data_IF_022042421153
#
_entry.id   IF_022042421153
#
_cell.length_a   1.000
_cell.length_b   1.000
_cell.length_c   1.000
_cell.angle_alpha   90.00
_cell.angle_beta   90.00
_cell.angle_gamma   90.00
#
_symmetry.space_group_name_H-M   'P 1'
#
loop_
_entity.id
_entity.type
_entity.pdbx_description
1 polymer ?
#
# COMPACT_ATOMS: atom_id res chain seq x y z
N UNK A 1 -2.86 -27.23 -74.96
CA UNK A 1 -3.55 -26.94 -73.33
C UNK A 1 -2.50 -27.45 -72.04
N UNK A 2 -1.66 -26.56 -71.71
CA UNK A 2 -0.58 -27.08 -70.36
C UNK A 2 -1.17 -26.46 -68.84
N UNK A 3 -2.09 -27.00 -68.01
CA UNK A 3 -2.65 -26.62 -66.92
C UNK A 3 -0.87 -26.61 -66.02
N UNK A 4 -0.97 -25.57 -65.41
CA UNK A 4 0.15 -25.08 -64.24
C UNK A 4 -0.71 -25.07 -63.05
N UNK A 5 -0.65 -26.30 -62.26
CA UNK A 5 -0.99 -26.40 -60.93
C UNK A 5 -0.04 -25.36 -59.94
N UNK A 6 -0.64 -24.18 -59.56
CA UNK A 6 0.56 -23.27 -58.53
C UNK A 6 0.32 -24.39 -57.03
N UNK A 7 1.39 -24.69 -56.38
CA UNK A 7 1.08 -25.04 -55.33
C UNK A 7 1.87 -24.14 -54.30
N UNK A 8 0.85 -23.07 -53.51
CA UNK A 8 0.72 -22.71 -52.12
C UNK A 8 1.30 -23.28 -51.43
N UNK A 9 2.82 -23.04 -50.84
CA UNK A 9 3.71 -23.28 -49.26
C UNK A 9 3.01 -22.78 -48.52
N UNK A 10 2.15 -23.06 -47.71
CA UNK A 10 1.80 -22.36 -46.46
C UNK A 10 3.21 -22.25 -45.56
N UNK A 11 3.88 -21.96 -44.98
CA UNK A 11 4.92 -21.91 -44.44
C UNK A 11 4.63 -21.45 -43.16
N UNK A 12 4.26 -22.71 -41.98
CA UNK A 12 3.54 -22.35 -41.11
C UNK A 12 5.04 -21.87 -40.01
N UNK A 13 4.81 -20.67 -39.01
CA UNK A 13 5.99 -19.77 -38.70
C UNK A 13 5.63 -20.89 -36.80
N UNK A 14 6.54 -21.38 -36.69
CA UNK A 14 6.43 -22.07 -35.33
C UNK A 14 6.43 -20.95 -34.24
N UNK A 15 5.08 -20.95 -33.42
CA UNK A 15 5.08 -19.62 -32.27
C UNK A 15 5.59 -20.85 -31.41
N UNK A 16 6.75 -20.11 -31.07
CA UNK A 16 7.77 -20.34 -29.91
C UNK A 16 7.59 -19.63 -28.77
N UNK A 17 6.36 -20.02 -28.03
CA UNK A 17 5.94 -19.49 -26.49
C UNK A 17 7.34 -19.91 -25.77
N UNK A 18 7.96 -19.14 -25.83
CA UNK A 18 9.19 -19.39 -24.69
C UNK A 18 8.21 -18.98 -23.39
N UNK A 19 7.45 -19.96 -22.68
CA UNK A 19 7.67 -20.28 -21.20
C UNK A 19 8.40 -20.72 -20.58
N UNK A 20 9.16 -19.45 -19.89
CA UNK A 20 10.06 -19.05 -18.88
C UNK A 20 9.45 -20.39 -18.37
N UNK A 21 10.04 -21.23 -17.40
CA UNK A 21 9.93 -22.47 -16.73
C UNK A 21 9.98 -21.27 -14.99
N UNK A 22 8.88 -21.83 -14.40
CA UNK A 22 8.79 -20.53 -13.41
C UNK A 22 10.17 -20.90 -12.28
N UNK A 23 10.80 -22.24 -13.25
CA UNK A 23 12.54 -22.47 -11.70
C UNK A 23 13.57 -21.46 -12.53
N UNK A 24 13.16 -20.64 -13.43
CA UNK A 24 14.39 -19.93 -13.64
C UNK A 24 14.38 -18.43 -13.44
N UNK A 25 13.27 -18.07 -12.61
CA UNK A 25 12.49 -17.10 -11.99
C UNK A 25 13.67 -17.23 -10.17
N UNK A 26 13.96 -15.92 -10.03
CA UNK A 26 15.05 -15.59 -8.65
C UNK A 26 13.66 -15.82 -7.64
N UNK A 27 14.32 -16.45 -6.41
CA UNK A 27 13.01 -16.17 -5.58
C UNK A 27 12.01 -15.02 -5.78
N UNK A 28 12.06 -13.81 -5.37
CA UNK A 28 11.84 -12.72 -5.39
C UNK A 28 10.44 -12.39 -6.39
N UNK A 29 11.64 -12.83 -8.19
CA UNK A 29 10.10 -12.79 -9.06
C UNK A 29 8.94 -13.74 -8.98
N UNK A 30 9.10 -14.89 -8.26
CA UNK A 30 8.46 -16.07 -7.88
C UNK A 30 7.37 -15.38 -6.97
N UNK A 31 7.57 -14.63 -6.00
CA UNK A 31 6.63 -14.16 -4.64
C UNK A 31 6.20 -12.87 -5.43
N UNK A 32 6.28 -12.13 -6.12
CA UNK A 32 5.54 -11.14 -6.67
C UNK A 32 4.49 -11.71 -7.76
N UNK A 33 4.46 -12.33 -8.74
CA UNK A 33 3.51 -13.07 -9.80
C UNK A 33 2.29 -13.27 -9.31
N UNK A 34 2.01 -13.45 -8.01
CA UNK A 34 0.74 -13.36 -7.29
C UNK A 34 -0.21 -12.69 -7.65
N UNK A 35 0.26 -11.23 -7.08
CA UNK A 35 -0.17 -10.05 -7.15
C UNK A 35 -0.26 -9.38 -8.61
N UNK A 36 0.02 -10.37 -9.85
CA UNK A 36 -0.70 -9.97 -11.21
C UNK A 36 -1.80 -10.63 -11.44
N UNK A 37 -2.21 -11.19 -10.68
CA UNK A 37 -4.04 -12.16 -10.62
C UNK A 37 -5.03 -11.47 -9.37
N UNK A 38 -6.14 -11.82 -9.32
CA UNK A 38 -6.96 -11.87 -8.18
C UNK A 38 -6.61 -12.95 -7.39
N UNK A 39 -6.18 -12.61 -6.13
CA UNK A 39 -6.33 -13.64 -4.67
C UNK A 39 -7.63 -14.37 -4.55
N UNK A 40 -8.25 -14.18 -3.26
CA UNK A 40 -9.16 -14.32 -2.93
C UNK A 40 -10.42 -13.22 -2.68
N UNK A 41 -11.10 -12.83 -3.58
CA UNK A 41 -12.36 -12.14 -4.05
C UNK A 41 -13.46 -12.25 -2.41
N UNK A 42 -13.67 -11.47 -1.38
CA UNK A 42 -14.44 -11.93 -0.24
C UNK A 42 -15.43 -10.74 -0.66
N UNK A 43 -16.39 -10.98 0.22
CA UNK A 43 -17.52 -10.26 0.61
C UNK A 43 -17.12 -9.11 1.74
N UNK A 44 -17.27 -7.66 1.53
CA UNK A 44 -17.05 -6.58 2.42
C UNK A 44 -18.35 -5.76 2.56
N UNK A 45 -19.57 -6.65 2.72
CA UNK A 45 -20.94 -5.68 2.85
C UNK A 45 -21.44 -5.25 1.59
N UNK A 46 -21.52 -6.22 0.77
CA UNK A 46 -22.45 -5.88 -1.02
C UNK A 46 -21.28 -5.85 -1.70
N UNK A 47 -20.15 -5.79 -1.74
CA UNK A 47 -18.79 -6.27 -2.74
C UNK A 47 -17.76 -6.41 -1.93
N UNK A 48 -17.26 -7.04 -3.16
CA UNK A 48 -16.05 -7.48 -2.88
C UNK A 48 -14.61 -7.25 -2.83
N UNK A 49 -13.67 -7.27 -1.67
CA UNK A 49 -12.17 -7.13 -1.53
C UNK A 49 -11.41 -8.42 -1.39
N UNK A 50 -10.26 -7.88 -2.60
CA UNK A 50 -9.28 -8.75 -2.97
C UNK A 50 -8.36 -9.00 -1.94
N UNK A 51 -8.41 -10.08 -1.64
CA UNK A 51 -7.36 -10.76 -0.42
C UNK A 51 -5.83 -11.72 -0.66
N UNK A 52 -4.73 -11.01 -0.19
CA UNK A 52 -4.02 -11.98 -0.60
C UNK A 52 -2.89 -12.87 0.82
N UNK A 53 -3.86 -14.06 0.85
CA UNK A 53 -3.37 -14.40 2.27
C UNK A 53 -2.45 -16.03 2.45
N UNK A 54 -1.46 -15.90 3.10
CA UNK A 54 -0.12 -16.53 3.02
C UNK A 54 0.50 -16.93 4.23
N UNK A 55 0.65 -18.26 4.53
CA UNK A 55 0.75 -19.00 5.97
C UNK A 55 -0.03 -19.42 6.48
N UNK A 56 0.46 -19.53 7.78
CA UNK A 56 -1.05 -19.85 9.06
C UNK A 56 -0.09 -19.73 10.19
N UNK A 57 -1.28 -19.51 11.44
CA UNK A 57 -0.24 -19.12 12.65
C UNK A 57 -1.44 -17.99 12.96
N UNK A 58 -0.96 -17.19 14.25
CA UNK A 58 -1.99 -16.39 15.01
C UNK A 58 -0.89 -15.69 16.29
N UNK A 59 -1.23 -14.38 16.30
CA UNK A 59 -1.46 -13.61 15.34
C UNK A 59 -1.34 -13.21 14.34
N UNK A 60 -2.49 -13.05 13.31
CA UNK A 60 -2.33 -12.57 11.77
C UNK A 60 -1.82 -11.16 11.55
N UNK A 61 -0.76 -11.77 10.82
CA UNK A 61 0.03 -9.96 10.21
C UNK A 61 -1.31 -9.22 9.37
N UNK A 62 -1.84 -7.86 9.24
CA UNK A 62 -3.00 -7.61 7.51
C UNK A 62 -2.24 -6.11 7.70
N UNK A 63 -1.61 -5.94 6.25
CA UNK A 63 -1.19 -5.32 6.01
C UNK A 63 -1.88 -4.17 4.63
N UNK A 64 -2.13 -3.22 5.21
CA UNK A 64 -2.75 -1.72 4.44
C UNK A 64 -1.99 -0.61 3.95
N UNK A 65 -1.80 -0.40 2.29
CA UNK A 65 -0.83 -0.06 1.76
C UNK A 65 -1.76 1.88 1.27
N UNK A 66 -0.36 2.44 1.43
CA UNK A 66 -0.65 3.86 1.35
C UNK A 66 -1.55 4.63 0.11
N UNK A 67 -1.57 5.39 -0.24
CA UNK A 67 -2.76 6.02 -1.34
C UNK A 67 -2.04 5.83 -2.22
N UNK A 68 -2.55 5.57 -3.42
CA UNK A 68 -2.11 4.80 -4.81
C UNK A 68 -1.71 3.61 -5.19
N UNK A 69 -1.27 2.84 -3.93
CA UNK A 69 -0.67 1.70 -3.67
C UNK A 69 -2.07 0.34 -3.37
N UNK A 70 -1.14 -0.65 -3.33
CA UNK A 70 -2.17 -1.85 -2.93
C UNK A 70 -1.63 -3.38 -2.95
N UNK A 71 -2.16 -3.94 -2.61
CA UNK A 71 -1.23 -5.51 -2.47
C UNK A 71 0.26 -5.78 -2.61
N UNK A 72 0.89 -5.53 -3.51
CA UNK A 72 2.17 -5.88 -4.43
C UNK A 72 3.17 -4.80 -3.86
N UNK A 73 2.26 -3.43 -2.83
CA UNK A 73 3.69 -2.92 -2.39
C UNK A 73 4.22 -3.82 -0.91
N UNK A 74 3.29 -4.80 -1.23
CA UNK A 74 4.15 -5.53 0.57
C UNK A 74 4.65 -6.76 -0.59
N UNK A 75 4.89 -7.18 -1.23
CA UNK A 75 5.58 -7.81 -2.10
C UNK A 75 6.80 -8.65 -1.26
N UNK A 76 7.76 -7.59 -1.18
CA UNK A 76 8.93 -7.95 -0.06
C UNK A 76 8.98 -8.28 1.01
N UNK A 77 7.94 -7.82 1.97
CA UNK A 77 8.05 -7.81 2.98
C UNK A 77 6.86 -8.93 3.56
N UNK A 78 5.94 -9.45 3.07
CA UNK A 78 4.40 -10.01 3.39
C UNK A 78 4.94 -11.36 2.90
N UNK A 79 5.90 -12.16 1.84
CA UNK A 79 5.79 -13.50 2.01
C UNK A 79 7.75 -13.95 3.12
N UNK A 80 7.91 -12.76 3.49
CA UNK A 80 8.78 -12.94 4.62
C UNK A 80 8.16 -13.99 5.98
N UNK A 81 7.05 -12.77 6.15
CA UNK A 81 6.79 -12.98 7.07
C UNK A 81 5.41 -14.53 7.22
N UNK A 82 4.71 -14.23 6.38
CA UNK A 82 4.23 -15.72 5.82
C UNK A 82 5.01 -16.90 6.27
N UNK A 83 6.26 -17.36 6.45
CA UNK A 83 6.67 -18.24 7.10
C UNK A 83 7.29 -18.33 8.83
N UNK A 84 6.01 -18.04 9.09
CA UNK A 84 6.63 -18.07 10.75
C UNK A 84 4.96 -17.42 11.13
N UNK A 85 4.05 -17.09 10.52
CA UNK A 85 2.50 -16.41 10.82
C UNK A 85 1.62 -16.12 9.46
N UNK A 86 0.17 -15.85 9.64
CA UNK A 86 -0.38 -15.76 8.47
C UNK A 86 -0.08 -14.07 7.89
N UNK A 87 -0.16 -14.13 6.99
CA UNK A 87 -0.03 -12.48 6.50
C UNK A 87 -0.99 -12.37 5.13
N UNK A 88 -1.61 -11.37 5.35
CA UNK A 88 -2.69 -10.98 4.58
C UNK A 88 -2.87 -9.40 3.70
N UNK A 89 -1.89 -9.10 2.37
CA UNK A 89 -2.95 -7.83 2.17
C UNK A 89 -3.74 -7.93 1.51
N UNK A 90 -4.26 -6.97 0.99
CA UNK A 90 -5.39 -6.70 0.74
C UNK A 90 -5.38 -5.28 -0.59
N UNK A 91 -6.50 -5.53 -1.39
CA UNK A 91 -6.57 -3.78 -2.39
C UNK A 91 -8.17 -3.54 -1.72
N UNK A 92 -8.22 -1.86 -1.22
CA UNK A 92 -9.07 -1.29 -0.63
C UNK A 92 -10.00 -1.11 -1.77
N UNK A 93 -11.22 -1.23 -1.49
CA UNK A 93 -12.42 -1.34 -2.40
C UNK A 93 -12.17 0.29 -3.85
N UNK A 94 -12.20 -0.23 -4.82
CA UNK A 94 -11.87 0.45 -5.93
C UNK A 94 -10.21 -0.16 -6.36
N UNK A 95 -9.67 -0.42 -5.65
CA UNK A 95 -7.96 -0.36 -6.07
C UNK A 95 -7.70 -1.67 -6.51
N UNK A 96 -6.87 -1.82 -7.43
CA UNK A 96 -6.47 -3.22 -7.81
C UNK A 96 -7.57 -4.08 -8.60
N UNK A 97 -7.77 -5.29 -7.48
CA UNK A 97 -8.56 -6.26 -8.23
C UNK A 97 -10.07 -6.01 -7.22
N UNK A 98 -9.89 -5.49 -6.22
CA UNK A 98 -11.41 -4.96 -5.52
C UNK A 98 -12.38 -4.44 -6.51
N UNK A 99 -14.05 -4.69 -6.11
CA UNK A 99 -14.96 -4.07 -6.35
C UNK A 99 -14.93 -2.72 -5.91
N UNK A 100 -15.51 -1.61 -6.89
CA UNK A 100 -16.12 -0.66 -6.45
C UNK A 100 -16.41 -0.52 -5.23
N UNK A 101 -16.38 0.40 -4.24
CA UNK A 101 -17.30 0.48 -3.09
C UNK A 101 -18.22 1.68 -2.32
N UNK A 102 -19.12 1.65 -1.49
CA UNK A 102 -19.69 2.84 -1.53
C UNK A 102 -19.13 4.01 -0.86
N UNK A 103 -19.11 5.14 -1.97
CA UNK A 103 -18.62 6.87 -1.31
C UNK A 103 -19.21 7.64 -0.30
N UNK A 104 -18.64 8.46 0.15
CA UNK A 104 -17.28 8.59 0.09
C UNK A 104 -16.57 7.57 0.45
N UNK A 105 -15.02 7.90 0.30
CA UNK A 105 -14.13 6.66 0.53
C UNK A 105 -13.28 6.98 1.86
N UNK A 106 -13.54 6.57 3.39
CA UNK A 106 -12.88 7.46 4.48
C UNK A 106 -11.82 6.42 5.38
N UNK A 107 -11.39 6.28 6.17
CA UNK A 107 -10.36 5.63 7.02
C UNK A 107 -11.61 4.49 7.87
N UNK A 108 -13.00 5.28 8.15
CA UNK A 108 -13.33 4.76 8.59
C UNK A 108 -14.09 3.78 8.50
N UNK A 109 -14.81 3.63 6.80
CA UNK A 109 -15.33 2.64 6.14
C UNK A 109 -14.07 1.88 5.75
N UNK A 110 -13.44 2.13 5.08
CA UNK A 110 -12.28 1.73 4.89
C UNK A 110 -11.76 0.35 6.19
N UNK A 111 -11.73 0.56 7.31
CA UNK A 111 -11.67 -0.28 8.38
C UNK A 111 -12.97 -0.60 8.48
N UNK A 112 -13.80 -0.78 8.75
CA UNK A 112 -15.21 -1.52 8.46
C UNK A 112 -14.96 -2.70 7.64
N UNK A 113 -15.10 -2.08 6.15
CA UNK A 113 -14.73 -2.89 5.01
C UNK A 113 -13.99 -4.22 5.07
N UNK A 114 -12.90 -3.90 5.49
CA UNK A 114 -11.57 -5.04 5.97
C UNK A 114 -12.15 -5.48 7.09
N UNK A 115 -12.44 -5.22 8.17
CA UNK A 115 -13.01 -6.31 9.02
C UNK A 115 -14.17 -7.02 8.89
N UNK A 116 -14.90 -6.63 8.26
CA UNK A 116 -15.98 -7.50 7.48
C UNK A 116 -15.23 -8.82 6.46
N UNK A 117 -14.27 -8.25 5.42
CA UNK A 117 -13.90 -9.28 4.50
C UNK A 117 -12.63 -10.30 5.78
N UNK A 118 -12.33 -9.71 6.27
CA UNK A 118 -11.50 -10.83 7.29
C UNK A 118 -12.37 -11.48 7.77
N UNK A 119 -13.58 -11.41 8.60
CA UNK A 119 -14.29 -12.48 9.05
C UNK A 119 -14.76 -13.18 8.64
N UNK A 120 -15.26 -12.45 6.60
CA UNK A 120 -16.47 -13.45 6.15
C UNK A 120 -14.84 -13.95 5.07
N UNK A 121 -13.78 -14.02 5.13
CA UNK A 121 -12.66 -14.95 4.72
C UNK A 121 -12.37 -16.21 5.57
N UNK A 122 -12.90 -16.01 6.86
CA UNK A 122 -12.48 -16.89 8.13
C UNK A 122 -11.27 -16.66 8.57
N UNK A 123 -10.33 -15.69 8.42
CA UNK A 123 -9.29 -14.81 8.93
C UNK A 123 -9.54 -14.08 9.84
N UNK A 124 -9.31 -14.85 11.32
CA UNK A 124 -9.56 -14.71 12.95
C UNK A 124 -8.15 -13.87 13.15
N UNK A 125 -8.43 -12.53 14.21
CA UNK A 125 -7.72 -12.11 15.31
C UNK A 125 -7.06 -13.30 16.19
N UNK A 126 -6.39 -12.62 16.71
CA UNK A 126 -5.85 -11.10 17.20
C UNK A 126 -5.18 -10.77 15.76
N UNK A 127 -5.55 -9.17 15.36
CA UNK A 127 -4.45 -8.89 14.46
C UNK A 127 -3.31 -8.17 14.55
N UNK A 128 -1.95 -8.19 13.88
CA UNK A 128 -0.91 -7.08 13.67
C UNK A 128 -1.17 -6.23 12.34
N UNK A 129 -1.48 -4.64 12.71
CA UNK A 129 -2.04 -4.40 11.98
C UNK A 129 -0.60 -3.48 11.31
N UNK A 130 -0.26 -3.32 9.75
CA UNK A 130 1.08 -2.86 9.81
C UNK A 130 0.34 -2.02 8.39
N UNK A 131 0.64 -0.72 8.80
CA UNK A 131 -0.22 0.76 7.99
C UNK A 131 1.09 0.88 6.70
N UNK A 132 0.98 1.60 5.74
CA UNK A 132 1.62 2.55 5.11
C UNK A 132 1.56 3.68 4.91
N UNK A 133 2.38 4.91 5.32
CA UNK A 133 1.36 6.23 4.76
C UNK A 133 -0.32 6.19 5.29
N UNK A 134 -0.87 6.91 4.19
CA UNK A 134 -2.59 6.94 4.96
C UNK A 134 -3.00 5.21 5.38
N UNK A 135 -2.35 3.94 4.53
CA UNK A 135 -2.67 3.02 5.77
C UNK A 135 -2.24 2.87 7.22
N UNK A 136 -1.53 3.27 7.47
CA UNK A 136 -1.83 4.09 9.25
C UNK A 136 -2.93 4.30 9.51
N UNK A 137 -3.43 5.20 8.55
CA UNK A 137 -4.54 6.12 9.10
C UNK A 137 -5.79 4.67 9.67
N UNK A 138 -5.63 4.29 8.49
CA UNK A 138 -6.59 2.63 8.41
C UNK A 138 -6.27 1.36 9.30
N UNK A 139 -5.13 1.28 9.48
CA UNK A 139 -5.08 0.86 10.73
C UNK A 139 -5.17 0.97 11.72
N UNK A 140 -5.16 2.84 12.69
CA UNK A 140 -5.29 3.25 13.64
C UNK A 140 -6.70 2.90 13.73
N UNK A 141 -7.59 3.47 13.01
CA UNK A 141 -9.31 3.29 12.99
C UNK A 141 -9.51 2.15 13.01
N UNK A 142 -9.33 1.05 12.43
CA UNK A 142 -9.64 -0.26 12.84
C UNK A 142 -9.26 -0.73 14.14
N UNK A 143 -7.81 -0.05 14.56
CA UNK A 143 -7.31 -0.64 15.70
C UNK A 143 -8.38 -0.19 17.20
N UNK A 144 -8.63 1.13 16.64
CA UNK A 144 -9.80 2.35 17.82
C UNK A 144 -11.15 1.32 17.84
N UNK A 145 -11.18 0.93 16.33
CA UNK A 145 -13.36 0.54 16.76
C UNK A 145 -13.19 -1.11 16.91
N UNK A 146 -11.99 -1.83 16.74
CA UNK A 146 -11.89 -3.39 16.75
C UNK A 146 -10.80 -3.76 17.79
N UNK A 147 -10.54 -2.41 18.97
CA UNK A 147 -9.55 -3.07 19.96
C UNK A 147 -9.47 -4.34 20.64
N UNK A 148 -10.26 -4.96 21.12
CA UNK A 148 -9.94 -6.51 21.67
C UNK A 148 -9.53 -7.58 20.68
N UNK A 149 -9.41 -7.13 19.20
CA UNK A 149 -8.91 -8.08 18.10
C UNK A 149 -7.98 -7.61 17.95
N UNK A 150 -7.33 -6.21 18.12
CA UNK A 150 -5.63 -6.38 17.70
C UNK A 150 -4.79 -6.29 19.11
N UNK A 151 -3.52 -6.94 18.61
CA UNK A 151 -2.41 -7.60 19.17
C UNK A 151 -1.58 -6.65 19.22
N UNK A 152 -1.38 -5.61 18.37
CA UNK A 152 -0.40 -4.65 18.30
C UNK A 152 -0.19 -3.89 16.67
N UNK A 153 0.55 -2.97 16.80
CA UNK A 153 0.70 -1.79 14.99
C UNK A 153 2.03 -1.36 14.84
N UNK A 154 2.43 -1.45 13.20
CA UNK A 154 3.23 -0.92 12.98
C UNK A 154 3.33 -0.32 12.02
N UNK A 155 3.23 0.97 12.04
CA UNK A 155 2.79 2.12 11.56
C UNK A 155 4.60 2.69 10.60
N UNK A 156 4.35 2.33 8.69
CA UNK A 156 5.43 2.60 8.00
C UNK A 156 5.63 3.69 7.51
N UNK A 157 5.73 4.89 8.05
CA UNK A 157 6.26 6.05 7.48
C UNK A 157 4.91 7.21 7.48
N UNK A 158 3.85 6.25 8.66
CA UNK A 158 2.38 6.85 8.41
C UNK A 158 2.65 8.36 8.57
N UNK A 159 0.92 8.53 7.45
CA UNK A 159 1.19 9.87 7.44
C UNK A 159 0.32 10.86 9.11
N UNK A 160 1.17 11.76 9.81
CA UNK A 160 0.86 12.21 11.02
C UNK A 160 -0.80 12.58 10.82
N UNK A 161 -1.45 12.13 12.30
CA UNK A 161 -2.68 12.99 12.06
C UNK A 161 -2.74 14.45 12.66
N UNK A 162 -1.53 14.58 13.08
CA UNK A 162 -1.14 16.10 13.73
C UNK A 162 -0.44 16.66 13.31
N UNK A 163 -0.10 17.66 11.94
CA UNK A 163 0.91 18.60 11.92
C UNK A 163 0.50 19.71 12.69
N UNK A 164 1.88 20.44 13.58
CA UNK A 164 2.49 21.79 13.12
C UNK A 164 3.74 21.95 12.78
N UNK A 165 3.64 23.54 12.31
CA UNK A 165 2.50 24.51 12.23
C UNK A 165 1.72 24.56 10.98
N UNK A 166 0.48 25.34 11.02
CA UNK A 166 -0.29 25.61 10.12
C UNK A 166 -0.10 25.54 8.85
N UNK A 167 1.16 26.21 8.59
CA UNK A 167 1.64 26.31 7.62
C UNK A 167 2.05 25.30 6.83
N UNK A 168 2.44 24.08 7.50
CA UNK A 168 2.83 22.83 6.45
C UNK A 168 1.58 22.26 6.18
N UNK A 169 0.06 22.18 7.81
CA UNK A 169 -0.85 21.80 6.66
C UNK A 169 -1.88 22.28 5.65
N UNK A 170 -1.25 23.79 5.17
CA UNK A 170 -1.81 24.18 4.67
C UNK A 170 -0.96 23.89 2.84
N UNK A 171 0.10 23.60 3.52
CA UNK A 171 0.98 23.37 1.95
C UNK A 171 1.24 21.87 1.38
N UNK A 172 0.75 20.82 2.58
CA UNK A 172 0.39 19.58 2.31
C UNK A 172 -1.12 19.71 1.30
N UNK A 173 -2.05 20.61 2.21
CA UNK A 173 -3.52 20.43 1.62
C UNK A 173 -3.05 21.09 -0.56
N UNK A 174 -2.74 22.42 -0.33
CA UNK A 174 -1.82 22.80 -1.74
C UNK A 174 -1.78 21.21 -2.58
N UNK A 175 -0.46 20.78 -1.83
CA UNK A 175 0.16 19.59 -2.45
C UNK A 175 -0.63 18.39 -3.13
N UNK A 176 -1.95 18.08 -2.48
CA UNK A 176 -3.06 17.18 -2.72
C UNK A 176 -4.09 17.98 -3.83
N UNK A 177 -4.66 19.09 -3.07
CA UNK A 177 -5.25 19.43 -4.55
C UNK A 177 -4.80 19.68 -5.83
N UNK A 178 -3.10 19.62 -6.34
CA UNK A 178 -2.49 19.33 -7.12
C UNK A 178 -2.54 17.51 -7.55
N UNK A 179 -2.49 16.57 -6.69
CA UNK A 179 -2.32 15.21 -6.88
C UNK A 179 -4.12 15.02 -7.78
N UNK A 180 -4.62 15.48 -6.92
CA UNK A 180 -6.38 15.43 -7.27
C UNK A 180 -6.71 15.78 -8.11
N UNK A 181 -5.84 16.89 -8.67
CA UNK A 181 -6.41 17.62 -10.48
C UNK A 181 -6.05 16.72 -11.27
N UNK A 182 -4.49 16.48 -11.26
CA UNK A 182 -3.92 14.75 -12.23
C UNK A 182 -4.52 13.77 -12.14
N UNK A 183 -5.34 13.01 -11.21
CA UNK A 183 -6.15 12.08 -11.04
C UNK A 183 -7.34 12.03 -11.88
N UNK A 184 -8.00 13.48 -11.54
CA UNK A 184 -9.31 13.59 -12.35
C UNK A 184 -8.58 13.98 -13.65
N UNK A 185 -8.11 14.24 -14.51
CA UNK A 185 -8.06 14.49 -15.82
C UNK A 185 -7.40 12.95 -16.32
N UNK A 186 -6.10 12.15 -15.27
CA UNK A 186 -6.40 10.64 -15.75
C UNK A 186 -7.58 9.79 -15.72
N UNK A 187 -8.57 10.40 -15.01
CA UNK A 187 -9.48 9.39 -14.72
C UNK A 187 -10.75 9.73 -15.83
N UNK A 188 -10.88 10.87 -15.86
CA UNK A 188 -11.27 11.66 -17.25
C UNK A 188 -11.06 10.99 -18.99
N UNK A 189 -9.92 10.84 -18.70
CA UNK A 189 -9.17 10.20 -20.17
C UNK A 189 -9.27 8.94 -20.10
N UNK A 190 -9.28 8.07 -19.21
CA UNK A 190 -10.02 6.64 -19.35
C UNK A 190 -11.54 6.90 -19.49
N UNK A 191 -11.98 6.74 -18.76
CA UNK A 191 -13.46 6.98 -18.75
C UNK A 191 -14.21 7.72 -20.31
N UNK A 192 -13.45 8.43 -20.93
CA UNK A 192 -13.58 8.98 -22.17
C UNK A 192 -13.07 8.22 -23.46
N UNK A 193 -12.45 7.11 -23.08
CA UNK A 193 -11.64 6.20 -23.99
C UNK A 193 -10.71 7.20 -24.99
N UNK A 194 -9.70 8.27 -23.95
CA UNK A 194 -9.00 9.74 -24.99
C UNK A 194 -7.60 8.86 -24.65
N UNK A 195 -6.68 9.36 -25.47
CA UNK A 195 -5.17 9.87 -25.36
C UNK A 195 -4.83 10.29 -23.37
N UNK A 196 -4.02 9.66 -22.69
CA UNK A 196 -3.63 9.65 -21.08
C UNK A 196 -3.13 11.21 -21.46
N UNK A 197 -3.09 12.16 -20.45
CA UNK A 197 -2.29 12.95 -20.40
C UNK A 197 -0.94 12.67 -19.71
N UNK A 198 -0.35 13.17 -20.39
CA UNK A 198 1.06 13.18 -20.28
C UNK A 198 1.60 14.46 -19.25
N UNK A 199 2.06 13.66 -17.83
CA UNK A 199 2.36 14.49 -17.31
C UNK A 199 4.26 15.00 -17.06
N UNK A 200 4.16 16.34 -16.96
CA UNK A 200 5.74 16.53 -17.27
C UNK A 200 6.77 16.62 -15.97
N UNK A 201 7.84 15.53 -16.26
CA UNK A 201 8.83 15.06 -15.97
C UNK A 201 9.28 16.47 -15.32
N UNK A 202 10.31 16.28 -13.88
CA UNK A 202 11.21 17.38 -13.42
C UNK A 202 12.48 17.49 -14.91
N UNK A 203 13.25 18.17 -14.85
CA UNK A 203 14.56 18.24 -15.88
C UNK A 203 14.97 17.10 -15.58
N UNK A 204 15.41 16.32 -16.58
CA UNK A 204 16.22 15.27 -17.19
C UNK A 204 15.78 13.95 -16.90
N UNK A 205 14.10 13.64 -16.62
CA UNK A 205 13.54 12.41 -16.87
C UNK A 205 12.61 12.04 -17.59
N UNK A 206 12.41 11.34 -18.36
CA UNK A 206 11.31 10.69 -19.12
C UNK A 206 10.15 11.50 -19.15
N UNK A 207 9.30 11.63 -20.16
CA UNK A 207 7.49 12.37 -19.74
C UNK A 207 6.96 10.74 -19.55
N UNK A 208 5.74 10.42 -18.76
CA UNK A 208 5.25 9.57 -18.56
C UNK A 208 3.71 10.14 -18.30
N UNK A 209 3.19 9.03 -18.93
CA UNK A 209 1.37 9.31 -18.67
C UNK A 209 1.00 8.97 -17.56
N UNK A 210 -0.24 9.76 -17.18
CA UNK A 210 -1.19 9.86 -15.82
C UNK A 210 -0.59 8.35 -14.99
N UNK A 211 -1.29 7.45 -15.93
CA UNK A 211 -1.31 6.12 -15.31
C UNK A 211 0.38 5.33 -14.96
N UNK A 212 1.44 5.62 -15.67
CA UNK A 212 2.78 5.56 -15.04
C UNK A 212 3.06 6.47 -13.97
N UNK A 213 2.44 7.62 -13.81
CA UNK A 213 2.79 8.19 -13.00
C UNK A 213 2.62 7.79 -11.89
N UNK A 214 0.95 7.16 -11.27
CA UNK A 214 0.79 6.17 -9.92
C UNK A 214 1.58 5.14 -9.67
N UNK A 215 2.22 4.69 -10.84
CA UNK A 215 3.45 3.71 -10.66
C UNK A 215 4.70 4.19 -9.71
N UNK A 216 4.87 5.22 -9.69
CA UNK A 216 6.13 6.36 -9.28
C UNK A 216 6.99 5.57 -8.19
N UNK A 217 6.15 4.92 -7.27
CA UNK A 217 6.43 4.92 -5.93
C UNK A 217 7.09 3.24 -5.99
N UNK A 218 6.57 2.64 -7.06
CA UNK A 218 6.82 1.56 -7.18
C UNK A 218 7.89 0.98 -7.85
N UNK A 219 8.65 0.12 -7.63
CA UNK A 219 10.18 -0.09 -8.22
C UNK A 219 9.59 -1.05 -9.65
N UNK A 220 9.64 -0.67 -10.74
CA UNK A 220 9.32 -1.41 -12.20
C UNK A 220 10.55 -2.43 -12.27
N UNK A 221 11.65 -2.01 -12.07
CA UNK A 221 12.85 -2.81 -12.22
C UNK A 221 12.87 -3.60 -11.05
N UNK A 222 12.22 -3.93 -10.27
CA UNK A 222 12.12 -5.05 -9.33
C UNK A 222 10.91 -5.89 -9.37
N UNK A 223 10.38 -5.49 -9.89
CA UNK A 223 9.02 -6.42 -10.11
C UNK A 223 9.19 -7.50 -11.24
N UNK A 224 8.59 -8.50 -11.58
CA UNK A 224 8.14 -9.52 -12.74
C UNK A 224 7.73 -8.07 -14.02
N UNK A 225 8.27 -8.77 -14.98
CA UNK A 225 7.68 -8.18 -16.36
C UNK A 225 5.88 -8.55 -16.16
N UNK A 226 5.17 -9.32 -15.78
CA UNK A 226 3.85 -9.70 -16.11
C UNK A 226 3.74 -9.23 -14.84
N UNK A 227 3.69 -9.10 -13.86
CA UNK A 227 3.46 -7.73 -12.82
C UNK A 227 3.11 -6.26 -12.92
N UNK A 228 4.17 -5.99 -13.34
CA UNK A 228 4.43 -4.81 -13.86
C UNK A 228 3.35 -4.63 -15.04
N UNK A 229 3.11 -5.63 -16.14
CA UNK A 229 2.40 -5.71 -17.58
C UNK A 229 0.72 -4.80 -16.99
N UNK A 230 0.60 -5.97 -15.62
CA UNK A 230 -0.65 -6.05 -15.43
C UNK A 230 -1.02 -4.94 -14.26
N UNK A 231 -0.47 -4.23 -13.95
CA UNK A 231 -0.49 -2.89 -13.02
C UNK A 231 -0.78 -1.75 -13.93
N UNK A 232 0.00 -1.83 -14.94
CA UNK A 232 -0.35 -0.72 -15.88
C UNK A 232 -1.56 -0.90 -16.68
N UNK A 233 -1.45 -1.90 -16.77
CA UNK A 233 -2.89 -2.24 -17.01
C UNK A 233 -4.26 -2.00 -16.67
N UNK A 234 -4.12 -2.28 -15.37
CA UNK A 234 -4.92 -2.04 -14.33
C UNK A 234 -5.21 -0.47 -14.18
N UNK A 235 -3.77 0.23 -13.93
CA UNK A 235 -4.16 1.82 -14.15
C UNK A 235 -4.37 2.56 -15.56
N UNK A 236 -4.75 2.01 -16.50
CA UNK A 236 -4.68 2.78 -17.85
C UNK A 236 -6.71 1.95 -18.01
N UNK A 237 -7.17 1.51 -17.01
CA UNK A 237 -8.32 0.99 -17.25
C UNK A 237 -9.26 1.17 -16.54
N UNK A 238 -9.38 1.11 -15.19
CA UNK A 238 -9.87 1.11 -14.02
C UNK A 238 -10.11 2.32 -13.43
N UNK A 239 -11.45 2.73 -14.05
CA UNK A 239 -11.84 4.21 -13.58
C UNK A 239 -12.16 4.55 -12.20
N UNK A 240 -12.99 3.40 -11.81
CA UNK A 240 -12.87 3.07 -9.81
C UNK A 240 -12.05 3.41 -9.03
N UNK A 241 -10.32 3.03 -9.48
CA UNK A 241 -9.32 3.30 -8.82
C UNK A 241 -9.23 4.61 -8.84
N UNK A 242 -9.13 5.74 -9.68
CA UNK A 242 -9.02 6.83 -9.75
C UNK A 242 -10.58 7.60 -8.49
N UNK A 243 -11.27 6.72 -8.78
CA UNK A 243 -12.76 8.05 -8.35
C UNK A 243 -12.21 7.24 -6.68
N UNK A 244 -11.78 6.30 -6.14
CA UNK A 244 -11.48 5.69 -4.68
C UNK A 244 -10.52 6.57 -4.36
N UNK A 245 -9.14 6.67 -5.10
CA UNK A 245 -7.87 7.61 -4.76
C UNK A 245 -8.68 9.58 -4.11
N UNK A 246 -8.98 9.70 -5.33
CA UNK A 246 -9.76 10.86 -5.42
C UNK A 246 -10.18 11.28 -4.07
N UNK A 247 -11.30 10.69 -3.86
CA UNK A 247 -12.47 10.25 -2.24
C UNK A 247 -11.51 10.16 -0.98
N UNK A 248 -10.32 9.20 -1.41
CA UNK A 248 -9.94 8.91 0.06
C UNK A 248 -8.90 10.12 0.11
N UNK A 249 -8.14 10.97 -0.23
CA UNK A 249 -7.47 12.33 -0.75
C UNK A 249 -8.29 13.29 0.01
N UNK A 250 -9.36 13.70 -0.67
CA UNK A 250 -10.41 14.86 -0.35
C UNK A 250 -11.27 14.14 1.28
N UNK A 251 -11.26 13.14 1.88
CA UNK A 251 -11.58 12.44 3.24
C UNK A 251 -10.42 13.19 4.18
N UNK A 252 -9.02 13.16 3.47
CA UNK A 252 -7.87 12.84 4.74
C UNK A 252 -8.51 13.98 5.60
N UNK A 253 -8.90 15.27 5.36
CA UNK A 253 -8.90 16.28 6.64
C UNK A 253 -10.01 15.66 7.57
N UNK A 254 -10.87 14.95 6.93
CA UNK A 254 -11.80 14.35 7.68
C UNK A 254 -11.55 13.14 8.88
N UNK A 255 -10.53 12.48 7.87
CA UNK A 255 -10.16 11.51 8.50
C UNK A 255 -9.09 11.60 9.59
N UNK A 256 -8.22 12.88 9.65
CA UNK A 256 -7.46 13.11 10.48
C UNK A 256 -8.44 13.98 11.77
N UNK A 257 -9.04 14.24 11.18
CA UNK A 257 -10.20 15.32 12.60
C UNK A 257 -10.93 14.20 13.34
N UNK A 258 -11.61 12.95 13.05
CA UNK A 258 -11.88 11.77 13.33
C UNK A 258 -11.12 10.98 14.23
N UNK A 259 -9.39 10.90 13.66
CA UNK A 259 -8.34 10.41 14.78
C UNK A 259 -7.96 11.00 15.57
N UNK A 260 -7.80 12.41 15.62
CA UNK A 260 -8.18 13.12 16.75
C UNK A 260 -9.04 13.28 18.02
N UNK A 261 -10.02 12.99 17.22
CA UNK A 261 -10.85 13.03 18.69
C UNK A 261 -10.96 11.99 19.24
N UNK A 262 -11.10 10.66 18.65
CA UNK A 262 -11.20 9.92 18.74
C UNK A 262 -9.62 8.95 19.11
N UNK A 263 -8.84 10.02 19.60
CA UNK A 263 -7.46 9.30 20.21
C UNK A 263 -7.46 8.83 21.97
N UNK A 264 -7.20 7.80 21.99
CA UNK A 264 -6.97 6.89 23.05
C UNK A 264 -5.93 6.32 22.93
N UNK A 265 -5.94 5.92 24.31
CA UNK A 265 -4.41 4.76 24.66
C UNK A 265 -4.94 3.12 24.42
N UNK A 266 -3.87 2.63 24.10
CA UNK A 266 -3.52 1.03 23.46
C UNK A 266 -3.43 0.05 24.80
N UNK A 267 -3.02 0.86 25.64
CA UNK A 267 -2.29 0.45 27.13
C UNK A 267 -0.97 -0.02 26.28
N UNK A 268 -0.84 -1.35 26.97
CA UNK A 268 0.34 -1.82 26.76
C UNK A 268 0.89 -2.66 25.31
N UNK A 269 -0.07 -2.62 24.15
CA UNK A 269 -0.05 -3.25 23.49
C UNK A 269 1.27 -2.48 22.16
N UNK A 270 1.99 -3.72 21.52
CA UNK A 270 3.09 -3.05 21.47
C UNK A 270 2.94 -2.26 19.83
N UNK A 271 3.82 -1.34 19.81
CA UNK A 271 3.59 -0.13 18.53
C UNK A 271 5.08 -0.05 17.88
N UNK A 272 5.12 -0.10 16.96
CA UNK A 272 6.55 0.21 16.18
C UNK A 272 5.62 1.70 15.52
N UNK A 273 6.71 2.46 15.00
CA UNK A 273 6.51 3.65 14.48
C UNK A 273 8.09 3.64 13.57
N UNK A 274 8.04 3.02 12.25
CA UNK A 274 9.06 3.16 11.45
C UNK A 274 9.02 4.81 10.82
N UNK A 275 10.46 5.46 10.65
CA UNK A 275 10.41 6.67 10.50
C UNK A 275 11.24 6.76 9.26
N UNK A 276 11.05 7.47 8.40
CA UNK A 276 11.92 6.99 6.83
C UNK A 276 13.01 8.38 7.32
N UNK A 277 14.43 8.10 5.94
CA UNK A 277 15.08 9.41 6.77
C UNK A 277 15.12 10.51 5.12
N UNK A 278 13.59 10.26 4.74
CA UNK A 278 13.77 10.85 3.27
C UNK A 278 12.45 10.97 2.82
N UNK A 279 11.69 11.80 4.11
CA UNK A 279 9.83 11.90 3.66
C UNK A 279 9.44 12.66 2.61
N UNK A 280 8.59 12.53 1.78
CA UNK A 280 7.99 13.04 0.41
C UNK A 280 9.09 12.66 -0.82
N UNK A 281 10.37 11.81 -0.77
CA UNK A 281 10.84 11.04 -1.77
C UNK A 281 10.56 10.20 -2.45
N UNK A 282 10.05 9.39 -3.16
CA UNK A 282 9.80 8.65 -4.00
C UNK A 282 10.86 7.00 -3.97
N UNK A 283 10.57 6.26 -3.81
CA UNK A 283 11.61 4.88 -4.30
C UNK A 283 12.76 5.47 -5.14
N UNK A 284 13.37 4.94 -5.55
CA UNK A 284 14.17 5.13 -6.28
C UNK A 284 14.57 6.99 -6.32
N UNK A 285 14.25 8.00 -5.86
CA UNK A 285 14.08 8.89 -6.10
C UNK A 285 15.16 9.73 -6.10
N UNK A 286 15.95 10.82 -6.69
CA UNK A 286 17.29 11.19 -5.71
C UNK A 286 16.58 12.09 -4.79
N UNK A 287 17.30 12.33 -3.36
CA UNK A 287 16.90 13.29 -2.23
C UNK A 287 16.97 14.41 -2.78
N UNK A 288 16.12 15.42 -2.46
CA UNK A 288 16.14 17.31 -2.36
C UNK A 288 17.69 17.33 -1.81
N UNK A 289 18.29 18.68 -2.43
CA UNK A 289 19.21 19.30 -1.68
C UNK A 289 18.39 19.97 -0.54
N UNK A 290 19.60 19.46 0.35
CA UNK A 290 19.02 19.92 1.82
C UNK A 290 19.19 21.44 2.24
N UNK A 291 17.35 21.87 1.79
CA UNK A 291 17.36 23.37 2.01
C UNK A 291 16.87 23.55 3.41
N UNK A 292 17.06 24.60 4.11
CA UNK A 292 16.01 24.66 5.23
C UNK A 292 14.89 24.61 5.45
N UNK A 293 13.88 24.87 4.05
CA UNK A 293 12.39 24.14 4.12
C UNK A 293 12.64 22.88 4.08
N UNK A 294 13.16 21.80 3.51
CA UNK A 294 13.12 20.43 3.50
C UNK A 294 13.83 20.07 4.65
N UNK A 295 14.54 20.36 5.36
CA UNK A 295 14.85 20.29 6.76
C UNK A 295 14.05 20.38 7.93
N UNK A 296 13.62 21.33 7.95
CA UNK A 296 12.04 21.54 8.46
C UNK A 296 11.27 20.97 8.27
N UNK A 297 10.61 20.51 7.13
CA UNK A 297 9.56 19.51 6.62
C UNK A 297 9.88 18.01 7.31
N UNK A 298 11.44 17.51 7.06
CA UNK A 298 11.42 16.43 7.89
C UNK A 298 11.55 16.12 9.41
N UNK A 299 12.08 17.47 10.24
CA UNK A 299 11.99 17.54 11.49
C UNK A 299 10.40 17.68 11.89
N UNK A 300 9.90 18.13 11.19
CA UNK A 300 8.03 18.21 11.77
C UNK A 300 7.42 17.00 11.75
N UNK A 301 7.40 16.17 10.67
CA UNK A 301 7.29 15.10 9.97
C UNK A 301 7.57 13.49 11.14
N UNK A 302 9.01 13.92 11.48
CA UNK A 302 9.35 12.95 12.60
C UNK A 302 9.03 13.07 13.86
N UNK A 303 8.68 14.43 14.41
CA UNK A 303 7.83 14.76 15.36
C UNK A 303 6.45 14.69 15.48
N UNK A 304 5.69 14.55 14.62
CA UNK A 304 4.68 14.57 14.40
C UNK A 304 4.18 12.81 14.36
N UNK A 305 5.27 11.87 14.14
CA UNK A 305 5.01 10.72 13.89
C UNK A 305 5.74 10.27 15.03
N UNK A 306 6.79 10.93 16.17
CA UNK A 306 6.94 10.54 17.49
C UNK A 306 5.51 10.68 18.33
N UNK A 307 4.59 11.66 18.11
CA UNK A 307 3.34 11.68 18.95
C UNK A 307 2.44 10.42 18.98
N UNK A 308 2.60 9.30 17.85
CA UNK A 308 2.26 8.40 18.18
C UNK A 308 2.70 7.33 19.65
N UNK A 309 4.07 7.54 19.87
CA UNK A 309 4.67 7.22 21.15
C UNK A 309 3.66 7.29 21.93
N UNK A 310 2.81 8.08 22.52
CA UNK A 310 1.84 8.17 23.40
C UNK A 310 0.11 7.57 23.23
N UNK A 311 0.16 6.66 22.73
CA UNK A 311 -0.72 5.62 22.38
C UNK A 311 -0.44 4.64 22.80
N UNK A 312 0.49 4.26 23.13
CA UNK A 312 0.84 2.86 23.75
C UNK A 312 2.22 3.22 24.82
N UNK A 313 2.39 2.54 26.29
CA UNK A 313 3.30 2.27 27.23
C UNK A 313 4.18 1.44 26.82
N UNK A 314 4.34 0.78 25.72
CA UNK A 314 4.78 0.00 24.53
C UNK A 314 5.28 0.50 23.38
N UNK A 315 5.34 1.62 22.75
CA UNK A 315 5.49 1.95 21.67
C UNK A 315 7.19 2.49 21.79
N UNK A 316 7.64 2.35 20.44
CA UNK A 316 9.26 2.46 19.88
C UNK A 316 9.20 3.14 18.51
N UNK A 317 9.84 4.70 18.24
CA UNK A 317 10.11 4.72 17.06
C UNK A 317 11.29 4.61 16.70
N UNK A 318 11.37 3.78 14.82
CA UNK A 318 12.44 3.22 14.35
C UNK A 318 12.63 4.02 13.17
N UNK A 319 14.24 4.42 13.15
CA UNK A 319 14.81 5.22 11.79
C UNK A 319 15.07 4.55 10.86
N UNK A 320 14.29 4.28 9.73
CA UNK A 320 14.97 4.16 8.46
C UNK A 320 15.50 4.81 7.56
N UNK A 321 16.79 4.96 7.92
CA UNK A 321 18.11 6.44 7.66
C UNK A 321 18.11 6.41 6.05
N UNK A 322 18.25 5.12 5.81
CA UNK A 322 18.61 5.03 4.20
C UNK A 322 17.32 5.52 3.05
N UNK A 323 16.58 4.89 3.83
CA UNK A 323 14.52 4.60 2.88
C UNK A 323 14.21 6.05 2.11
N UNK A 324 13.87 6.26 1.21
CA UNK A 324 12.26 6.73 1.12
C UNK A 324 11.36 6.95 1.74
N UNK A 325 10.27 7.14 1.80
CA UNK A 325 8.93 7.00 2.50
C UNK A 325 8.68 5.75 2.14
N UNK A 326 9.04 4.88 1.20
CA UNK A 326 9.08 3.60 0.77
C UNK A 326 9.82 2.60 1.61
N UNK A 327 9.98 2.68 3.04
CA UNK A 327 10.45 1.58 3.48
C UNK A 327 10.09 0.21 3.41
N UNK A 328 9.09 -0.50 3.09
CA UNK A 328 8.95 -1.89 2.57
C UNK A 328 9.37 -2.03 1.37
N UNK A 329 10.12 -1.07 0.63
CA UNK A 329 10.75 -1.60 -0.45
C UNK A 329 12.39 -1.39 -0.34
N UNK A 330 12.99 -0.17 0.66
CA UNK A 330 14.19 0.35 0.60
C UNK A 330 14.81 -0.62 1.53
N UNK A 331 14.08 -0.33 2.54
CA UNK A 331 14.69 -1.20 4.03
C UNK A 331 13.71 -2.62 4.45
N UNK A 332 13.69 -3.40 3.26
CA UNK A 332 12.02 -4.39 3.94
C UNK A 332 12.83 -4.89 5.57
N UNK A 333 13.98 -5.44 5.35
CA UNK A 333 14.39 -5.89 7.07
C UNK A 333 14.03 -5.30 8.03
N UNK A 334 13.70 -4.11 8.08
CA UNK A 334 13.20 -3.09 8.97
C UNK A 334 12.15 -3.12 9.26
N UNK A 335 11.59 -3.57 8.52
CA UNK A 335 9.71 -3.50 8.68
C UNK A 335 9.55 -4.85 9.33
N UNK A 336 10.26 -5.86 8.39
CA UNK A 336 10.34 -7.69 9.29
C UNK A 336 10.90 -7.70 10.73
N UNK A 337 11.69 -6.89 10.72
CA UNK A 337 11.88 -6.77 12.05
C UNK A 337 11.64 -6.04 13.17
N UNK A 338 10.66 -5.12 12.88
CA UNK A 338 9.53 -4.33 13.76
C UNK A 338 8.12 -5.23 13.84
N UNK A 339 8.08 -6.40 12.78
CA UNK A 339 6.66 -6.90 12.89
C UNK A 339 6.81 -8.17 13.58
N UNK A 340 8.27 -8.94 13.67
CA UNK A 340 8.79 -9.36 14.03
C UNK A 340 8.75 -9.30 16.05
N UNK A 341 9.46 -8.23 16.54
CA UNK A 341 9.45 -7.75 17.73
C UNK A 341 7.60 -7.53 18.19
N UNK A 342 6.85 -7.03 17.73
CA UNK A 342 5.53 -6.67 17.75
C UNK A 342 5.07 -7.89 17.97
N UNK A 343 5.10 -8.83 17.17
CA UNK A 343 4.51 -10.68 17.56
C UNK A 343 4.92 -11.33 18.61
N UNK A 344 6.16 -11.36 18.76
CA UNK A 344 6.68 -11.87 19.61
C UNK A 344 6.44 -11.47 20.81
N UNK A 345 6.41 -9.91 21.14
CA UNK A 345 5.76 -9.30 22.25
C UNK A 345 4.23 -9.92 22.85
N UNK A 346 3.17 -9.08 21.90
CA UNK A 346 1.89 -10.20 21.46
C UNK A 346 1.76 -11.35 21.89
N UNK A 347 2.99 -12.15 21.27
CA UNK A 347 2.72 -13.71 21.90
C UNK A 347 3.13 -13.64 23.60
N UNK A 348 4.06 -13.59 24.18
CA UNK A 348 4.28 -13.45 25.33
C UNK A 348 2.86 -12.60 25.98
N UNK A 349 2.49 -11.52 26.05
CA UNK A 349 1.22 -11.09 26.73
C UNK A 349 -0.06 -12.62 26.81
N UNK A 350 -0.75 -12.89 25.45
CA UNK A 350 -1.29 -13.90 25.58
C UNK A 350 -1.16 -14.97 26.36
N UNK A 351 0.06 -15.51 26.59
CA UNK A 351 0.43 -16.85 27.14
C UNK A 351 0.42 -16.00 29.12
N UNK A 352 1.07 -14.98 28.89
CA UNK A 352 0.81 -14.00 30.33
C UNK A 352 -0.49 -14.46 31.09
N UNK A 353 -1.53 -14.06 29.98
CA UNK A 353 -2.82 -14.16 30.60
C UNK A 353 -3.64 -15.02 31.23
N UNK A 354 -3.04 -16.50 30.77
CA UNK A 354 -3.68 -16.95 30.89
C UNK A 354 -3.64 -18.63 31.70
N UNK A 355 -2.85 -17.34 32.79
CA UNK A 355 -2.33 -18.05 34.37
C UNK A 355 -3.59 -17.33 35.26
#
# INVERSE_FOLDING_TARGET
MKRWLAFLFLTAVPEFAVAQSMDALTPQVRADIIYARPGQLVDAGGFRLNLYCMGSGSPTVVFDSGWEDWAPAWSKVQPQIAKWTRACSYDRAGAGFSEPGPMPRTSVRAAGELHTALHNAGVGGPYILVGSAFGGDNARVFADRYMPEVAGLVMVDGDPDEFEPREMVEEQHRGEAGIISRLRDCRNAIAGHKPLPMLSSRPGRPQRTCAQQFFRGLPEAEWSPELNARLLEIAQTKVAMYDAYISEMEQTPWDEMYLQQHRRSYGMRPIRVLTSGNHGVGHLETKPADTPAHMKYEQETTLAQARWLGLSSNAKQIFARHSSEYIQFDEPETVITAIREVYDEARKRTRGNGH
#
